data_IF_792750202908
#
_entry.id   IF_792750202908
#
_cell.length_a   1.000
_cell.length_b   1.000
_cell.length_c   1.000
_cell.angle_alpha   90.00
_cell.angle_beta   90.00
_cell.angle_gamma   90.00
#
_symmetry.space_group_name_H-M   'P 1'
#
loop_
_entity.id
_entity.type
_entity.pdbx_description
1 polymer ?
#
# COMPACT_ATOMS: atom_id res chain seq x y z
N UNK A 1 30.14 -40.82 -17.83
CA UNK A 1 29.49 -40.80 -17.08
C UNK A 1 29.21 -39.42 -15.79
N UNK A 2 30.51 -39.54 -15.21
CA UNK A 2 30.79 -38.20 -14.21
C UNK A 2 30.73 -36.77 -14.90
N UNK A 3 31.24 -36.68 -15.96
CA UNK A 3 31.24 -35.53 -16.38
C UNK A 3 29.67 -34.68 -16.87
N UNK A 4 29.25 -35.18 -17.93
CA UNK A 4 28.20 -35.23 -18.35
C UNK A 4 26.75 -34.25 -17.15
N UNK A 5 27.34 -35.94 -16.46
CA UNK A 5 25.71 -36.11 -15.29
C UNK A 5 26.33 -34.88 -14.20
N UNK A 6 27.45 -34.53 -14.18
CA UNK A 6 27.55 -33.11 -13.20
C UNK A 6 27.92 -32.00 -14.11
N UNK A 7 27.70 -32.03 -14.95
CA UNK A 7 27.29 -30.83 -16.41
C UNK A 7 26.12 -30.12 -16.16
N UNK A 8 24.84 -31.49 -15.84
CA UNK A 8 23.63 -31.43 -16.22
C UNK A 8 23.11 -31.10 -14.78
N UNK A 9 23.98 -31.30 -13.31
CA UNK A 9 23.58 -31.05 -11.91
C UNK A 9 24.02 -29.64 -11.90
N UNK A 10 25.11 -28.69 -12.34
CA UNK A 10 25.06 -27.93 -12.12
C UNK A 10 24.38 -26.87 -13.19
N UNK A 11 24.21 -27.26 -14.24
CA UNK A 11 23.09 -26.34 -14.75
C UNK A 11 21.90 -26.04 -14.11
N UNK A 12 21.83 -27.20 -13.69
CA UNK A 12 20.18 -27.26 -12.68
C UNK A 12 20.52 -26.27 -11.32
N UNK A 13 21.58 -26.27 -10.73
CA UNK A 13 21.42 -25.06 -10.12
C UNK A 13 21.32 -23.75 -10.14
N UNK A 14 22.32 -23.72 -11.97
CA UNK A 14 22.98 -22.68 -12.13
C UNK A 14 21.12 -22.04 -12.79
N UNK A 15 20.30 -22.57 -12.82
CA UNK A 15 18.85 -22.35 -13.37
C UNK A 15 18.61 -21.59 -12.17
N UNK A 16 18.36 -22.68 -11.03
CA UNK A 16 17.74 -22.19 -10.08
C UNK A 16 17.59 -20.95 -9.45
N UNK A 17 19.05 -20.78 -9.31
CA UNK A 17 20.08 -19.45 -8.51
C UNK A 17 19.70 -18.01 -9.77
N UNK A 18 19.64 -18.71 -11.39
CA UNK A 18 19.57 -17.35 -11.99
C UNK A 18 17.88 -17.09 -12.32
N UNK A 19 17.11 -18.04 -11.42
CA UNK A 19 15.30 -18.26 -11.39
C UNK A 19 15.28 -17.56 -10.07
N UNK A 20 16.50 -17.18 -8.97
CA UNK A 20 15.70 -16.40 -7.67
C UNK A 20 16.27 -15.12 -7.61
N UNK A 21 17.49 -14.88 -8.51
CA UNK A 21 17.95 -13.47 -8.77
C UNK A 21 16.95 -12.65 -9.92
N UNK A 22 16.11 -13.42 -11.20
CA UNK A 22 15.00 -12.91 -11.45
C UNK A 22 13.64 -12.90 -10.54
N UNK A 23 13.82 -13.71 -9.56
CA UNK A 23 12.08 -13.13 -8.66
C UNK A 23 13.15 -11.96 -7.48
N UNK A 24 14.05 -11.57 -7.18
CA UNK A 24 14.59 -10.70 -6.21
C UNK A 24 14.57 -9.52 -7.24
N UNK A 25 14.77 -9.65 -8.55
CA UNK A 25 14.84 -8.21 -9.62
C UNK A 25 13.86 -8.12 -9.66
N UNK A 26 12.83 -8.36 -9.81
CA UNK A 26 11.46 -8.53 -10.03
C UNK A 26 10.41 -7.90 -8.91
N UNK A 27 10.89 -8.66 -7.52
CA UNK A 27 10.59 -7.85 -6.44
C UNK A 27 10.73 -6.57 -6.23
N UNK A 28 12.23 -6.16 -6.59
CA UNK A 28 12.57 -4.83 -6.39
C UNK A 28 11.95 -3.74 -7.17
N UNK A 29 11.73 -4.33 -8.70
CA UNK A 29 11.37 -3.27 -9.55
C UNK A 29 9.52 -3.52 -8.80
N UNK A 30 9.09 -4.01 -8.98
CA UNK A 30 7.72 -3.76 -8.16
C UNK A 30 7.42 -2.59 -7.20
N UNK A 31 8.57 -2.98 -5.93
CA UNK A 31 9.17 -1.96 -5.20
C UNK A 31 8.84 -0.62 -5.71
N UNK A 32 9.88 -0.14 -6.69
CA UNK A 32 10.19 1.24 -7.02
C UNK A 32 9.35 1.38 -7.97
N UNK A 33 8.48 0.39 -8.57
CA UNK A 33 6.83 1.32 -9.49
C UNK A 33 5.88 1.52 -8.52
N UNK A 34 5.95 0.53 -7.71
CA UNK A 34 4.77 0.90 -6.70
C UNK A 34 4.91 2.28 -5.27
N UNK A 35 6.32 2.54 -5.21
CA UNK A 35 6.78 3.67 -4.56
C UNK A 35 6.37 5.08 -5.90
N UNK A 36 7.21 5.01 -6.91
CA UNK A 36 6.72 6.47 -7.87
C UNK A 36 5.03 6.44 -7.80
N UNK A 37 4.30 5.31 -7.76
CA UNK A 37 2.75 5.50 -8.53
C UNK A 37 2.22 6.20 -7.04
N UNK A 38 2.97 5.83 -5.44
CA UNK A 38 2.17 6.05 -4.53
C UNK A 38 2.59 7.57 -4.52
N UNK A 39 4.23 7.75 -4.47
CA UNK A 39 4.24 9.23 -4.39
C UNK A 39 3.61 10.28 -5.48
N UNK A 40 3.25 9.55 -6.58
CA UNK A 40 2.75 10.16 -8.02
C UNK A 40 1.04 10.96 -7.74
N UNK A 41 0.16 10.07 -6.83
CA UNK A 41 -0.96 10.19 -6.40
C UNK A 41 -0.74 11.09 -5.42
N UNK A 42 -0.02 10.65 -3.79
CA UNK A 42 0.64 11.12 -2.99
C UNK A 42 0.45 12.69 -3.43
N UNK A 43 1.33 13.24 -4.41
CA UNK A 43 1.34 14.40 -4.86
C UNK A 43 0.11 15.45 -5.43
N UNK A 44 -0.55 14.75 -6.74
CA UNK A 44 -1.83 15.19 -6.67
C UNK A 44 -2.67 15.71 -5.51
N UNK A 45 -2.74 14.63 -4.97
CA UNK A 45 -3.50 14.78 -3.26
C UNK A 45 -3.09 15.49 -2.43
N UNK A 46 -2.11 16.26 -2.63
CA UNK A 46 -0.80 17.19 -1.61
C UNK A 46 -1.54 18.26 -2.52
N UNK A 47 -1.62 18.50 -3.52
CA UNK A 47 -1.67 19.78 -4.58
C UNK A 47 -3.12 20.39 -4.30
N UNK A 48 -4.20 19.45 -4.72
CA UNK A 48 -5.68 19.56 -4.18
C UNK A 48 -5.65 20.41 -3.29
N UNK A 49 -5.56 19.37 -1.90
CA UNK A 49 -5.89 19.45 -0.79
C UNK A 49 -5.02 21.12 -0.20
N UNK A 50 -3.45 21.69 -1.10
CA UNK A 50 -3.13 22.80 -0.86
C UNK A 50 -3.62 23.82 -1.60
N UNK A 51 -4.73 23.46 -2.77
CA UNK A 51 -5.55 24.25 -3.26
C UNK A 51 -6.62 24.60 -2.54
N UNK A 52 -7.67 23.96 -1.84
CA UNK A 52 -8.24 24.16 -1.13
C UNK A 52 -8.14 24.60 0.36
N UNK A 53 -7.24 24.41 0.17
CA UNK A 53 -6.32 25.38 1.90
C UNK A 53 -6.53 26.14 1.74
N UNK A 54 -5.83 27.14 0.14
CA UNK A 54 -5.52 28.35 -0.13
C UNK A 54 -7.16 29.20 -0.11
N UNK A 55 -7.86 28.47 -1.06
CA UNK A 55 -9.80 29.19 -0.96
C UNK A 55 -9.51 28.91 0.75
N UNK A 56 -9.98 28.11 1.43
CA UNK A 56 -10.61 28.53 3.01
C UNK A 56 -9.57 29.35 3.04
N UNK A 57 -8.40 29.76 3.23
CA UNK A 57 -7.67 31.00 3.87
C UNK A 57 -8.25 32.09 2.90
N UNK A 58 -8.64 32.11 1.80
CA UNK A 58 -9.26 33.14 0.87
C UNK A 58 -11.09 33.90 1.51
N UNK A 59 -11.39 32.68 1.74
CA UNK A 59 -12.49 32.94 2.27
C UNK A 59 -12.35 33.26 3.94
N UNK A 60 -11.72 32.40 4.40
CA UNK A 60 -11.40 32.72 5.97
C UNK A 60 -10.80 34.60 6.02
N UNK A 61 -10.31 34.76 5.31
CA UNK A 61 -9.64 36.03 5.03
C UNK A 61 -10.65 37.52 4.92
N UNK A 62 -11.37 37.06 3.57
CA UNK A 62 -12.82 37.86 3.25
C UNK A 62 -13.61 37.84 4.58
N UNK A 63 -14.37 36.48 5.04
CA UNK A 63 -15.10 36.83 6.44
C UNK A 63 -14.84 37.67 7.31
N UNK A 64 -13.65 37.06 8.04
CA UNK A 64 -12.71 38.22 8.87
C UNK A 64 -12.61 39.77 8.76
N UNK A 65 -12.54 40.22 7.34
CA UNK A 65 -12.20 41.35 7.33
C UNK A 65 -14.29 41.68 7.12
N UNK A 66 -14.82 41.37 6.65
CA UNK A 66 -15.79 41.62 6.97
C UNK A 66 -16.72 41.42 8.44
N UNK A 67 -16.39 40.86 8.62
CA UNK A 67 -16.56 40.41 10.79
C UNK A 67 -15.85 42.13 11.34
N UNK A 68 -14.34 42.68 10.60
CA UNK A 68 -14.05 43.55 11.21
C UNK A 68 -14.26 44.87 11.05
N UNK A 69 -14.98 44.96 10.24
CA UNK A 69 -15.48 46.61 9.40
C UNK A 69 -17.14 46.29 9.84
N UNK A 70 -17.69 45.35 10.67
CA UNK A 70 -18.58 45.19 10.71
C UNK A 70 -18.33 46.01 12.23
N UNK A 71 -17.59 45.17 13.17
CA UNK A 71 -17.15 45.68 14.74
C UNK A 71 -17.02 47.09 14.85
N UNK A 72 -15.94 47.61 13.73
CA UNK A 72 -15.91 49.23 13.78
C UNK A 72 -17.27 50.12 13.23
N UNK A 73 -17.99 49.76 12.46
CA UNK A 73 -19.05 50.15 12.08
C UNK A 73 -19.99 50.58 13.56
N UNK A 74 -20.16 49.33 13.94
CA UNK A 74 -21.14 49.51 15.59
C UNK A 74 -20.12 50.21 17.02
N UNK A 75 -18.94 50.25 16.82
CA UNK A 75 -18.11 50.95 17.71
C UNK A 75 -17.83 52.74 17.18
N UNK A 76 -18.72 52.84 15.75
CA UNK A 76 -18.64 53.95 15.40
C UNK A 76 -19.81 54.85 15.93
N UNK A 77 -21.04 54.44 16.01
CA UNK A 77 -22.40 54.06 16.05
C UNK A 77 -22.72 54.08 17.58
N UNK A 78 -21.85 53.61 18.27
CA UNK A 78 -21.74 53.31 19.37
C UNK A 78 -21.50 55.11 20.15
N UNK A 79 -19.89 55.53 19.56
CA UNK A 79 -19.59 56.92 20.23
C UNK A 79 -20.48 57.40 19.52
N UNK A 80 -21.28 57.91 18.36
CA UNK A 80 -21.93 58.50 17.86
C UNK A 80 -23.28 58.68 18.44
N UNK A 81 -23.65 57.62 19.12
CA UNK A 81 -25.00 57.48 20.16
C UNK A 81 -24.48 58.22 21.57
N UNK A 82 -23.16 58.19 22.28
CA UNK A 82 -22.77 58.93 23.34
C UNK A 82 -22.75 60.37 23.34
N UNK A 83 -21.72 60.75 21.59
CA UNK A 83 -21.95 62.05 21.30
C UNK A 83 -23.20 62.77 21.56
N UNK A 84 -24.61 61.91 21.08
CA UNK A 84 -25.14 62.49 21.10
C UNK A 84 -26.18 62.71 22.44
N UNK A 85 -25.90 61.84 23.24
CA UNK A 85 -26.10 61.45 25.01
C UNK A 85 -25.65 62.42 25.43
N UNK A 86 -24.60 62.91 25.73
CA UNK A 86 -23.81 64.34 25.98
C UNK A 86 -24.38 65.16 25.87
N UNK A 87 -24.87 65.45 24.40
CA UNK A 87 -25.31 67.08 23.94
C UNK A 87 -26.80 67.12 24.40
N UNK A 88 -27.74 65.82 24.42
CA UNK A 88 -28.86 65.78 25.08
C UNK A 88 -28.79 66.16 26.65
N UNK A 89 -28.36 65.80 27.47
CA UNK A 89 -27.78 65.35 28.86
C UNK A 89 -27.38 67.16 28.98
N UNK A 90 -26.32 67.77 28.19
CA UNK A 90 -26.37 69.28 28.26
C UNK A 90 -27.54 70.31 28.09
N UNK A 91 -27.92 69.87 27.29
CA UNK A 91 -29.54 70.21 26.78
C UNK A 91 -30.60 70.14 28.23
N UNK A 92 -30.66 68.69 28.26
CA UNK A 92 -31.32 69.12 29.90
C UNK A 92 -31.10 69.72 31.18
N UNK A 93 -29.86 70.06 31.38
CA UNK A 93 -29.28 70.96 32.42
C UNK A 93 -29.69 72.58 32.13
N UNK A 94 -29.41 73.01 30.69
CA UNK A 94 -30.16 73.98 30.53
C UNK A 94 -31.31 74.57 30.77
N UNK A 95 -32.44 73.47 30.26
CA UNK A 95 -33.67 73.21 30.19
C UNK A 95 -34.21 73.23 31.44
N UNK A 96 -33.48 72.56 32.37
CA UNK A 96 -33.80 72.64 33.86
C UNK A 96 -33.34 73.71 34.55
N UNK A 97 -32.22 74.78 34.06
CA UNK A 97 -32.14 76.44 34.29
C UNK A 97 -33.22 77.15 33.74
N UNK A 98 -33.43 77.15 32.64
CA UNK A 98 -34.80 77.89 32.24
C UNK A 98 -36.22 77.72 32.97
N UNK A 99 -36.52 76.13 33.56
CA UNK A 99 -37.46 75.84 34.14
C UNK A 99 -37.27 76.57 35.61
N UNK A 100 -36.25 76.84 36.01
CA UNK A 100 -36.03 77.39 37.25
C UNK A 100 -36.58 78.84 37.62
N UNK A 101 -35.35 79.71 36.04
CA UNK A 101 -36.07 81.10 36.10
C UNK A 101 -37.16 81.38 35.20
N UNK A 102 -38.06 80.59 34.96
CA UNK A 102 -39.37 80.97 34.22
C UNK A 102 -40.62 81.62 34.93
N UNK A 103 -41.05 82.78 34.82
CA UNK A 103 -41.51 83.96 35.66
C UNK A 103 -43.09 83.27 35.78
N UNK A 104 -43.72 82.89 34.15
CA UNK A 104 -45.06 82.83 34.09
C UNK A 104 -45.27 81.18 34.10
N UNK A 105 -46.14 80.84 34.43
CA UNK A 105 -46.49 79.61 34.41
C UNK A 105 -46.91 78.89 33.19
N UNK A 106 -47.16 79.32 31.73
CA UNK A 106 -46.96 78.95 30.57
C UNK A 106 -45.47 78.43 29.92
N UNK A 107 -44.69 79.57 30.56
CA UNK A 107 -43.20 79.15 30.33
C UNK A 107 -42.77 78.22 30.92
N UNK A 108 -43.30 77.61 32.31
CA UNK A 108 -42.71 76.78 32.96
C UNK A 108 -43.38 75.38 32.59
N UNK A 109 -44.70 75.78 32.20
CA UNK A 109 -45.03 74.50 31.32
C UNK A 109 -44.19 73.56 29.61
N UNK A 110 -44.05 74.62 29.16
CA UNK A 110 -43.17 74.94 27.88
C UNK A 110 -42.32 74.22 28.36
N UNK A 111 -41.42 74.91 29.17
CA UNK A 111 -40.12 74.09 29.81
C UNK A 111 -40.18 72.39 30.51
N UNK A 112 -41.06 72.18 31.26
CA UNK A 112 -41.39 71.04 31.88
C UNK A 112 -41.71 69.44 30.63
N UNK A 113 -42.68 70.54 29.56
CA UNK A 113 -42.54 69.26 28.56
C UNK A 113 -41.57 68.82 27.54
N UNK A 114 -40.44 69.91 27.41
CA UNK A 114 -39.43 70.16 26.38
C UNK A 114 -38.37 69.17 27.54
N UNK A 115 -38.33 69.29 28.85
CA UNK A 115 -37.34 68.66 29.83
C UNK A 115 -38.13 67.18 29.82
N UNK A 116 -39.45 66.71 29.48
CA UNK A 116 -39.45 65.23 29.38
C UNK A 116 -39.36 64.80 27.95
N UNK A 117 -39.84 65.17 27.21
CA UNK A 117 -38.87 65.16 25.65
C UNK A 117 -37.42 64.82 25.93
N UNK A 118 -36.87 65.22 26.09
CA UNK A 118 -35.36 65.13 26.75
C UNK A 118 -34.96 63.77 26.89
N UNK A 119 -35.76 64.14 28.37
CA UNK A 119 -35.22 62.69 29.51
C UNK A 119 -35.57 61.61 28.21
N UNK A 120 -36.72 61.33 27.71
CA UNK A 120 -36.78 59.92 26.96
C UNK A 120 -36.05 59.89 26.11
N UNK A 121 -35.75 61.12 25.27
CA UNK A 121 -34.63 60.74 24.21
C UNK A 121 -33.43 60.44 24.85
N UNK A 122 -33.19 60.47 26.07
CA UNK A 122 -31.82 60.39 26.69
C UNK A 122 -31.63 59.16 27.04
N UNK A 123 -32.84 58.39 27.53
CA UNK A 123 -32.94 57.19 27.99
C UNK A 123 -32.71 56.14 26.54
N UNK A 124 -33.71 56.51 25.79
CA UNK A 124 -33.14 56.22 24.00
C UNK A 124 -31.72 55.58 23.79
N UNK A 125 -31.05 56.84 23.84
CA UNK A 125 -29.69 57.19 23.37
C UNK A 125 -28.96 56.32 24.32
N UNK A 126 -28.88 55.85 25.53
CA UNK A 126 -28.54 55.49 26.42
C UNK A 126 -28.44 53.25 26.31
N UNK A 127 -29.64 53.59 25.76
CA UNK A 127 -30.10 51.56 25.45
C UNK A 127 -29.40 52.07 23.94
N UNK A 128 -29.58 52.76 23.60
CA UNK A 128 -29.23 52.83 21.67
C UNK A 128 -27.45 52.42 22.07
N UNK A 129 -26.93 52.92 22.67
CA UNK A 129 -25.43 52.93 22.87
C UNK A 129 -24.93 51.27 23.59
N UNK A 130 -25.60 51.07 24.30
CA UNK A 130 -25.27 49.79 25.01
C UNK A 130 -25.80 48.69 24.23
N UNK A 131 -26.94 48.60 23.44
CA UNK A 131 -27.06 47.56 22.64
C UNK A 131 -26.06 47.67 21.80
N UNK A 132 -25.39 48.23 20.72
CA UNK A 132 -24.20 48.74 19.48
C UNK A 132 -22.88 48.09 20.37
N UNK A 133 -22.47 48.99 21.84
CA UNK A 133 -21.58 48.01 22.30
C UNK A 133 -21.29 46.62 22.89
N UNK A 134 -22.70 46.48 23.33
CA UNK A 134 -22.85 44.72 23.29
C UNK A 134 -22.80 43.91 21.76
N UNK A 135 -23.13 44.63 21.17
CA UNK A 135 -23.22 43.60 19.45
C UNK A 135 -21.71 43.91 18.98
N UNK A 136 -21.08 44.71 19.32
CA UNK A 136 -19.91 45.25 18.99
C UNK A 136 -18.92 44.09 19.76
N UNK A 137 -18.71 43.80 21.16
CA UNK A 137 -18.22 43.58 22.00
C UNK A 137 -18.40 41.34 21.61
N UNK A 138 -19.84 41.06 21.61
CA UNK A 138 -20.18 39.89 20.65
C UNK A 138 -19.47 39.81 19.19
N UNK A 139 -18.92 40.24 18.47
CA UNK A 139 -17.98 39.99 17.18
C UNK A 139 -16.56 39.92 17.81
N UNK A 140 -15.54 40.48 18.77
CA UNK A 140 -14.85 39.65 19.28
C UNK A 140 -14.55 38.78 19.21
N UNK A 141 -15.26 37.54 20.21
CA UNK A 141 -15.42 36.06 20.30
C UNK A 141 -15.12 35.69 18.59
N UNK A 142 -16.00 36.31 17.92
CA UNK A 142 -16.31 35.76 16.41
C UNK A 142 -14.47 36.12 15.72
N UNK A 143 -14.17 37.35 15.70
CA UNK A 143 -13.47 37.72 15.63
C UNK A 143 -11.92 36.42 15.71
N UNK A 144 -11.93 36.26 17.19
CA UNK A 144 -10.78 35.34 17.63
C UNK A 144 -11.19 33.67 17.43
N UNK A 145 -12.49 33.47 16.55
CA UNK A 145 -12.02 32.07 16.04
C UNK A 145 -11.37 32.19 14.55
N UNK A 146 -11.87 33.04 14.03
CA UNK A 146 -11.17 33.17 12.47
C UNK A 146 -9.62 34.07 12.57
N UNK A 147 -9.50 34.58 14.06
CA UNK A 147 -7.82 33.60 13.83
C UNK A 147 -7.54 32.32 13.76
N UNK A 148 -8.09 32.06 15.27
CA UNK A 148 -7.87 30.69 15.22
C UNK A 148 -7.86 29.76 14.18
N UNK A 149 -8.76 29.84 13.13
CA UNK A 149 -9.01 28.88 11.79
C UNK A 149 -8.38 29.20 10.91
N UNK A 150 -7.47 30.83 10.87
CA UNK A 150 -6.54 31.30 9.49
C UNK A 150 -5.07 30.90 10.22
N UNK A 151 -4.80 30.40 11.40
CA UNK A 151 -3.50 30.16 12.08
C UNK A 151 -3.57 28.90 11.67
N UNK A 152 -4.81 27.67 11.95
CA UNK A 152 -4.71 26.50 11.78
C UNK A 152 -4.45 26.18 9.61
N UNK A 153 -5.56 26.84 9.09
CA UNK A 153 -5.42 26.98 7.76
C UNK A 153 -3.65 27.01 7.25
N UNK A 154 -3.01 27.73 7.65
CA UNK A 154 -2.00 28.48 7.31
C UNK A 154 -0.75 27.13 7.54
N UNK A 155 -0.78 26.44 9.31
CA UNK A 155 -0.51 25.86 9.80
C UNK A 155 -0.15 24.14 8.09
N UNK A 156 -1.69 24.16 7.90
CA UNK A 156 -2.09 23.29 7.03
C UNK A 156 -1.72 23.17 5.43
N UNK A 157 -1.52 24.36 5.08
CA UNK A 157 -0.92 25.02 4.02
C UNK A 157 0.57 24.96 4.44
N UNK A 158 1.17 25.23 5.49
CA UNK A 158 2.68 24.94 5.06
C UNK A 158 3.58 23.27 5.55
N UNK A 159 2.20 22.55 6.34
CA UNK A 159 3.08 21.12 6.04
C UNK A 159 2.53 20.32 4.50
N UNK A 160 1.80 20.81 3.59
CA UNK A 160 1.19 20.41 2.23
C UNK A 160 2.34 20.88 1.64
N UNK A 161 2.66 22.00 1.43
CA UNK A 161 4.20 22.69 1.28
C UNK A 161 5.31 22.01 1.38
N UNK A 162 5.61 21.78 2.75
CA UNK A 162 6.47 21.06 2.78
C UNK A 162 6.98 19.68 2.79
N UNK A 163 5.56 19.13 1.94
CA UNK A 163 5.57 17.59 1.35
C UNK A 163 6.10 17.60 0.21
N UNK A 164 5.31 18.46 -0.43
CA UNK A 164 5.39 18.08 -2.14
C UNK A 164 6.48 18.48 -2.49
N UNK A 165 7.97 18.75 -2.07
CA UNK A 165 9.39 18.20 -2.84
C UNK A 165 10.18 17.20 -2.18
N UNK A 166 9.24 16.43 -0.98
CA UNK A 166 9.65 15.19 -0.61
C UNK A 166 9.15 14.32 -1.69
N UNK A 167 7.92 14.65 -2.14
CA UNK A 167 7.06 13.63 -3.24
C UNK A 167 7.77 13.45 -4.30
N UNK A 168 7.99 14.92 -5.06
CA UNK A 168 8.99 15.11 -6.24
C UNK A 168 10.00 14.63 -6.32
N UNK A 169 10.90 14.54 -5.25
CA UNK A 169 12.39 13.54 -4.86
C UNK A 169 12.01 12.21 -4.49
N UNK A 170 11.07 11.20 -3.96
CA UNK A 170 10.69 9.94 -4.43
C UNK A 170 10.37 9.76 -5.89
N UNK A 171 9.74 11.05 -6.28
CA UNK A 171 8.97 10.35 -8.01
C UNK A 171 10.96 10.31 -8.20
N UNK A 172 11.59 11.18 -8.58
CA UNK A 172 12.55 11.22 -9.09
C UNK A 172 13.62 9.73 -8.89
N UNK A 173 13.88 9.65 -7.95
CA UNK A 173 14.68 8.61 -7.33
C UNK A 173 14.03 7.33 -8.02
N UNK A 174 12.44 6.86 -7.86
CA UNK A 174 11.99 6.02 -8.20
C UNK A 174 11.96 5.53 -9.40
N UNK A 175 11.83 6.51 -10.57
CA UNK A 175 11.44 6.20 -11.92
C UNK A 175 12.94 5.53 -12.37
N UNK A 176 14.20 6.47 -12.06
CA UNK A 176 15.02 6.34 -12.31
C UNK A 176 16.07 4.25 -11.77
N UNK A 177 15.09 4.40 -10.41
CA UNK A 177 15.84 3.08 -10.07
C UNK A 177 14.97 2.20 -11.13
N UNK A 178 13.17 2.38 -11.15
CA UNK A 178 12.58 1.48 -11.92
C UNK A 178 13.25 1.40 -13.42
N UNK A 179 13.88 2.21 -13.72
CA UNK A 179 14.29 1.58 -14.73
C UNK A 179 15.74 1.24 -14.78
N UNK A 180 16.78 1.14 -14.15
CA UNK A 180 17.64 0.61 -13.85
C UNK A 180 17.26 -1.11 -13.57
N UNK A 181 16.10 -1.22 -12.44
CA UNK A 181 15.82 -2.51 -12.10
C UNK A 181 15.27 -3.01 -13.37
N UNK A 182 14.70 -2.38 -14.35
CA UNK A 182 13.83 -3.13 -15.69
C UNK A 182 14.83 -3.51 -16.48
N UNK A 183 16.07 -2.73 -16.31
CA UNK A 183 17.41 -3.03 -17.54
C UNK A 183 17.73 -4.72 -16.69
N UNK A 184 17.94 -4.56 -15.69
CA UNK A 184 18.22 -5.63 -14.62
C UNK A 184 17.50 -6.80 -15.01
N UNK A 185 15.86 -6.46 -14.53
CA UNK A 185 15.32 -8.14 -15.30
C UNK A 185 15.18 -8.58 -16.34
N UNK A 186 15.23 -7.75 -17.62
CA UNK A 186 15.66 -8.57 -19.03
C UNK A 186 17.18 -9.18 -18.80
N UNK A 187 17.77 -8.55 -18.33
CA UNK A 187 19.13 -9.20 -18.57
C UNK A 187 18.69 -10.33 -17.34
N UNK A 188 18.58 -11.01 -16.37
CA UNK A 188 17.84 -11.87 -15.67
C UNK A 188 17.32 -12.51 -16.58
N UNK A 189 15.69 -12.42 -17.07
CA UNK A 189 15.20 -12.69 -18.00
C UNK A 189 16.31 -13.56 -18.89
N UNK A 190 17.24 -12.96 -19.83
CA UNK A 190 17.84 -13.37 -20.49
C UNK A 190 19.00 -14.46 -20.05
N UNK A 191 19.56 -14.38 -19.05
CA UNK A 191 20.65 -15.55 -18.37
C UNK A 191 19.82 -16.46 -18.15
N UNK A 192 18.19 -16.72 -17.65
CA UNK A 192 17.38 -17.94 -17.14
C UNK A 192 17.11 -18.78 -18.48
N UNK A 193 16.80 -17.92 -19.24
CA UNK A 193 16.37 -18.64 -20.21
C UNK A 193 17.45 -19.01 -21.10
N UNK A 194 18.85 -18.64 -21.35
CA UNK A 194 20.22 -19.25 -21.91
C UNK A 194 20.34 -20.54 -21.61
N UNK A 195 20.47 -20.07 -19.64
CA UNK A 195 20.91 -21.75 -18.93
C UNK A 195 19.89 -22.42 -19.24
N UNK A 196 18.33 -22.43 -19.23
CA UNK A 196 17.51 -23.64 -19.68
C UNK A 196 17.96 -24.17 -21.23
N UNK A 197 18.25 -23.50 -22.18
CA UNK A 197 18.04 -24.12 -23.44
C UNK A 197 19.29 -24.46 -23.19
N UNK A 198 20.17 -24.50 -22.96
CA UNK A 198 21.35 -25.60 -22.61
C UNK A 198 21.42 -26.24 -21.85
N UNK A 199 20.43 -26.31 -20.54
CA UNK A 199 20.36 -27.56 -19.96
C UNK A 199 19.29 -28.59 -20.42
N UNK A 200 18.60 -27.89 -21.51
CA UNK A 200 17.41 -28.53 -22.19
C UNK A 200 17.89 -29.76 -23.40
N UNK A 201 19.45 -29.27 -24.13
CA UNK A 201 20.37 -30.06 -24.96
C UNK A 201 21.11 -30.88 -24.66
N UNK A 202 21.86 -30.57 -23.03
CA UNK A 202 22.52 -31.26 -21.97
C UNK A 202 21.68 -32.29 -21.62
N UNK A 203 20.43 -32.08 -21.10
CA UNK A 203 19.40 -33.10 -20.66
C UNK A 203 19.11 -34.50 -21.69
N UNK A 204 19.22 -33.67 -23.01
CA UNK A 204 18.70 -34.86 -24.12
C UNK A 204 19.88 -35.40 -24.51
N UNK A 205 21.32 -34.82 -24.65
CA UNK A 205 22.54 -36.01 -24.82
C UNK A 205 23.00 -36.61 -24.03
N UNK A 206 22.47 -36.35 -22.63
CA UNK A 206 22.99 -37.61 -21.42
C UNK A 206 21.44 -38.62 -21.52
N UNK A 207 20.39 -38.24 -21.68
CA UNK A 207 19.24 -39.07 -22.03
C UNK A 207 19.85 -40.13 -23.28
N UNK A 208 20.11 -39.90 -24.12
CA UNK A 208 20.51 -40.50 -25.55
C UNK A 208 21.67 -41.63 -24.97
N UNK A 209 22.62 -41.14 -24.32
CA UNK A 209 23.47 -42.14 -23.85
C UNK A 209 23.11 -42.82 -22.94
N UNK A 210 22.22 -42.15 -21.80
CA UNK A 210 21.92 -43.53 -21.12
C UNK A 210 20.72 -44.36 -22.01
N UNK A 211 19.76 -44.07 -22.54
CA UNK A 211 19.16 -44.82 -23.53
C UNK A 211 20.04 -45.79 -24.56
N UNK A 212 21.26 -45.49 -25.29
CA UNK A 212 22.76 -46.59 -25.74
C UNK A 212 22.99 -47.25 -24.58
N UNK A 213 23.50 -46.96 -23.79
CA UNK A 213 23.83 -47.33 -22.37
C UNK A 213 23.11 -49.03 -22.39
N UNK A 214 21.83 -48.35 -21.93
CA UNK A 214 20.79 -49.90 -21.55
C UNK A 214 20.33 -50.67 -22.47
N UNK A 215 20.17 -50.30 -24.29
CA UNK A 215 20.29 -51.52 -24.97
C UNK A 215 22.00 -52.03 -25.22
N UNK A 216 22.89 -51.36 -25.12
CA UNK A 216 23.98 -52.01 -25.21
C UNK A 216 23.94 -53.21 -23.56
N UNK A 217 23.88 -53.35 -22.37
CA UNK A 217 23.23 -53.49 -21.13
C UNK A 217 22.53 -54.52 -21.47
N UNK A 218 21.07 -54.26 -22.56
CA UNK A 218 20.79 -55.90 -22.56
C UNK A 218 21.28 -56.59 -23.50
N UNK A 219 21.75 -55.88 -24.79
CA UNK A 219 21.97 -57.30 -25.90
C UNK A 219 23.21 -58.08 -24.79
N UNK A 220 24.23 -57.14 -23.70
CA UNK A 220 25.28 -57.98 -23.32
C UNK A 220 24.71 -59.23 -22.29
N UNK A 221 23.49 -58.89 -22.11
CA UNK A 221 22.54 -59.54 -20.76
C UNK A 221 21.98 -60.87 -21.33
N UNK A 222 21.34 -60.70 -22.66
CA UNK A 222 20.58 -61.59 -23.70
C UNK A 222 21.97 -62.22 -24.27
N UNK A 223 22.88 -62.09 -24.79
CA UNK A 223 24.25 -62.90 -25.06
C UNK A 223 24.37 -63.45 -23.69
N UNK A 224 24.59 -63.18 -22.95
CA UNK A 224 24.97 -64.24 -21.92
C UNK A 224 23.89 -65.24 -21.13
N UNK A 225 22.63 -64.59 -20.89
CA UNK A 225 21.19 -65.82 -20.85
C UNK A 225 21.66 -66.94 -22.45
N UNK A 226 21.62 -66.09 -23.70
CA UNK A 226 21.85 -67.49 -24.89
C UNK A 226 23.18 -68.29 -24.16
N UNK A 227 24.16 -68.04 -23.92
CA UNK A 227 25.47 -68.67 -23.95
C UNK A 227 25.08 -69.42 -22.55
N UNK A 228 24.50 -69.12 -21.41
CA UNK A 228 23.97 -70.50 -20.58
C UNK A 228 22.96 -71.25 -20.82
N UNK A 229 22.25 -70.47 -21.76
CA UNK A 229 21.32 -72.03 -22.14
C UNK A 229 21.78 -72.82 -22.64
N UNK A 230 22.91 -72.09 -23.59
CA UNK A 230 23.37 -73.10 -24.68
C UNK A 230 24.50 -74.40 -23.57
N UNK A 231 25.26 -73.70 -22.66
CA UNK A 231 25.59 -74.84 -21.81
C UNK A 231 25.07 -75.64 -20.83
N UNK A 232 23.74 -75.03 -20.63
CA UNK A 232 22.79 -76.30 -20.19
C UNK A 232 22.35 -77.11 -21.15
N UNK A 233 21.94 -76.73 -22.08
CA UNK A 233 21.89 -77.88 -23.32
C UNK A 233 22.66 -78.92 -23.36
N UNK A 234 23.53 -78.72 -23.52
CA UNK A 234 25.03 -79.59 -23.63
C UNK A 234 25.05 -80.76 -22.66
N UNK A 235 24.94 -79.90 -21.41
CA UNK A 235 24.81 -81.13 -20.77
C UNK A 235 23.48 -81.95 -20.55
N UNK A 236 22.28 -81.34 -20.88
CA UNK A 236 21.42 -82.12 -21.37
C UNK A 236 21.53 -83.35 -22.67
N UNK A 237 22.34 -82.77 -23.52
CA UNK A 237 22.74 -83.83 -24.49
C UNK A 237 23.57 -85.17 -24.18
N UNK A 238 24.80 -84.73 -23.11
CA UNK A 238 25.40 -86.09 -22.55
C UNK A 238 24.52 -86.88 -21.93
N UNK A 239 23.48 -86.53 -21.04
CA UNK A 239 22.69 -87.03 -20.44
C UNK A 239 21.75 -88.29 -21.08
N UNK A 240 21.47 -88.13 -22.08
CA UNK A 240 20.43 -88.86 -23.48
C UNK A 240 21.45 -89.79 -24.03
N UNK A 241 22.53 -89.83 -23.64
CA UNK A 241 23.30 -90.57 -24.66
C UNK A 241 23.69 -91.75 -24.04
N UNK A 242 23.26 -92.03 -22.63
CA UNK A 242 23.45 -93.37 -21.63
C UNK A 242 22.46 -94.58 -21.87
N UNK A 243 21.26 -94.17 -21.98
CA UNK A 243 19.79 -95.19 -22.00
C UNK A 243 19.60 -96.01 -23.08
N UNK A 244 20.07 -95.88 -24.04
CA UNK A 244 19.43 -96.97 -25.51
C UNK A 244 20.33 -97.62 -25.95
N UNK A 245 20.59 -98.86 -25.08
CA UNK A 245 21.08 -100.16 -25.43
C UNK A 245 21.67 -100.98 -24.10
N UNK A 246 20.30 -101.38 -23.43
CA UNK A 246 20.35 -102.21 -22.85
C UNK A 246 19.47 -103.51 -22.88
N UNK A 247 18.62 -104.55 -23.68
CA UNK A 247 18.17 -105.50 -22.84
C UNK A 247 18.81 -106.96 -23.66
N UNK A 248 19.11 -107.76 -22.56
CA UNK A 248 18.21 -108.57 -22.00
C UNK A 248 18.49 -108.95 -20.26
N UNK A 249 18.10 -109.65 -19.75
CA UNK A 249 18.06 -110.37 -18.67
C UNK A 249 19.09 -111.35 -17.91
N UNK A 250 18.48 -111.90 -16.44
CA UNK A 250 18.16 -112.28 -15.46
C UNK A 250 18.28 -112.10 -14.29
N UNK A 251 17.26 -111.41 -13.30
CA UNK A 251 16.93 -111.91 -11.89
C UNK A 251 18.11 -112.27 -11.22
N UNK A 252 17.19 -111.15 -9.48
CA UNK A 252 17.15 -111.76 -8.25
C UNK A 252 16.27 -110.72 -7.56
N UNK A 253 16.01 -111.01 -5.87
CA UNK A 253 14.83 -110.27 -5.48
C UNK A 253 15.08 -109.46 -4.09
N UNK A 254 14.23 -108.73 -3.92
CA UNK A 254 14.30 -107.95 -2.37
C UNK A 254 14.52 -106.49 -2.55
N UNK A 255 14.29 -105.36 -1.90
CA UNK A 255 12.75 -105.85 -1.29
C UNK A 255 13.03 -103.92 -0.23
N UNK A 256 11.47 -103.71 -0.01
CA UNK A 256 11.28 -102.86 1.45
C UNK A 256 10.81 -101.24 0.67
N UNK A 257 9.68 -100.63 0.89
CA UNK A 257 9.63 -99.70 2.16
C UNK A 257 9.63 -97.91 1.81
N UNK A 258 8.93 -97.03 1.87
CA UNK A 258 8.58 -96.20 2.07
C UNK A 258 8.88 -95.05 1.18
N UNK A 259 8.42 -94.23 1.14
CA UNK A 259 6.82 -93.17 1.56
C UNK A 259 6.57 -91.73 1.43
N UNK A 260 5.89 -90.37 1.23
CA UNK A 260 5.51 -89.67 1.07
C UNK A 260 6.96 -88.29 1.22
N UNK A 261 6.18 -86.73 1.09
CA UNK A 261 5.01 -85.99 0.94
C UNK A 261 6.02 -84.45 0.52
N UNK A 262 5.35 -84.00 -0.59
CA UNK A 262 3.79 -83.12 -0.68
C UNK A 262 4.29 -82.05 -0.18
N UNK A 263 3.55 -81.00 -0.55
CA UNK A 263 3.54 -79.24 -0.39
C UNK A 263 4.88 -78.37 -0.94
N UNK A 264 4.44 -77.47 -1.69
CA UNK A 264 3.77 -76.41 -1.99
C UNK A 264 3.05 -75.60 -0.99
N UNK A 265 3.76 -74.18 -1.30
CA UNK A 265 2.96 -72.91 -1.04
C UNK A 265 3.90 -71.74 -0.12
N UNK A 266 4.02 -70.76 -0.22
CA UNK A 266 3.02 -69.39 -1.38
C UNK A 266 3.61 -67.55 -0.69
N UNK A 267 3.95 -67.19 -1.17
CA UNK A 267 3.52 -65.60 -0.65
C UNK A 267 4.08 -65.62 0.86
N UNK A 268 5.38 -63.73 0.41
CA UNK A 268 4.36 -62.23 0.59
C UNK A 268 5.17 -61.58 0.14
N UNK A 269 5.06 -60.70 -0.50
CA UNK A 269 4.32 -59.24 -0.20
C UNK A 269 4.12 -58.70 1.66
N UNK A 270 5.13 -58.08 2.09
CA UNK A 270 4.59 -56.52 2.43
C UNK A 270 5.24 -55.84 1.60
#
# INVERSE_FOLDING_TARGET
MASLAKLAQKLKQEKLDASKQRRLQEKMLKKAVSLARRSSSGLSSVEHRLEDSKVKLGEINAEFNHVLARKESLERLASAAQERLTQEIAAKDQVETDLQNAETEGAKQIAAERMEQIIQKIAELEEEAKQRQAAADALVKVIEGFKKSKTQTSHQIQKQTKSKPVLLNQIKVSTVDSERLRKRVDTAVKKEQNVSKILDVVSKKLAEQMARKRRIAARKAAAKRKAAARKAASKKKAAKKKITKKKTAPKKKTAAKKKSSKKQKKKSRR
#
